data_IF_382900735856
#
_entry.id   IF_382900735856
#
_cell.length_a   1.000
_cell.length_b   1.000
_cell.length_c   1.000
_cell.angle_alpha   90.00
_cell.angle_beta   90.00
_cell.angle_gamma   90.00
#
_symmetry.space_group_name_H-M   'P 1'
#
loop_
_entity.id
_entity.type
_entity.pdbx_description
1 polymer ?
#
# COMPACT_ATOMS: atom_id res chain seq x y z
N UNK A 1 10.02 13.60 -10.92
CA UNK A 1 10.06 12.41 -9.73
C UNK A 1 9.17 11.56 -9.68
N UNK A 2 9.50 9.86 -9.67
CA UNK A 2 9.00 9.15 -9.95
C UNK A 2 7.94 8.70 -8.72
N UNK A 3 6.49 9.24 -9.09
CA UNK A 3 5.86 9.09 -8.12
C UNK A 3 4.72 7.30 -7.81
N UNK A 4 5.76 6.31 -8.02
CA UNK A 4 5.09 5.30 -7.80
C UNK A 4 3.84 4.85 -7.07
N UNK A 5 2.70 4.92 -7.20
CA UNK A 5 1.45 4.43 -6.46
C UNK A 5 1.91 3.82 -5.68
N UNK A 6 2.20 3.87 -4.05
CA UNK A 6 2.45 3.09 -2.97
C UNK A 6 1.41 2.48 -2.80
N UNK A 7 1.23 1.12 -2.97
CA UNK A 7 -0.34 0.42 -2.39
C UNK A 7 0.12 -0.49 -1.41
N UNK A 8 -0.71 -0.42 -0.31
CA UNK A 8 -0.91 -1.01 0.95
C UNK A 8 -1.83 -1.70 0.99
N UNK A 9 -2.00 -3.51 1.81
CA UNK A 9 -2.90 -4.24 2.00
C UNK A 9 -3.12 -4.21 3.45
N UNK A 10 -4.41 -4.18 4.09
CA UNK A 10 -4.73 -4.49 5.63
C UNK A 10 -4.36 -6.06 5.87
N UNK A 11 -3.61 -5.96 7.14
CA UNK A 11 -2.98 -7.23 7.51
C UNK A 11 -4.58 -8.06 8.05
N UNK A 12 -5.33 -7.42 8.66
CA UNK A 12 -6.48 -7.62 9.20
C UNK A 12 -7.95 -8.31 8.41
N UNK A 13 -8.15 -7.73 7.49
CA UNK A 13 -8.93 -7.57 6.13
C UNK A 13 -8.78 -8.56 4.80
N UNK A 14 -7.56 -7.91 4.60
CA UNK A 14 -6.49 -8.39 3.15
C UNK A 14 -6.58 -7.06 2.10
N UNK A 15 -7.66 -6.03 2.49
CA UNK A 15 -7.96 -5.09 1.38
C UNK A 15 -6.46 -4.19 0.68
N UNK A 16 -6.51 -3.93 0.20
CA UNK A 16 -5.53 -3.08 -1.02
C UNK A 16 -6.10 -1.50 -1.11
N UNK A 17 -4.94 -0.58 -1.04
CA UNK A 17 -5.53 0.49 -0.79
C UNK A 17 -4.45 0.93 -1.44
N UNK A 18 -4.61 2.42 -2.05
CA UNK A 18 -3.42 3.50 -2.27
C UNK A 18 -2.81 4.66 -0.94
N UNK A 19 -1.54 4.72 -1.09
CA UNK A 19 -1.74 5.85 0.61
C UNK A 19 -2.20 7.20 0.27
N UNK A 20 -2.88 7.39 -1.12
CA UNK A 20 -3.83 8.47 -1.48
C UNK A 20 -4.85 8.52 -0.28
N UNK A 21 -6.35 7.19 -1.23
CA UNK A 21 -7.14 6.68 -0.43
C UNK A 21 -7.00 6.38 1.13
N UNK A 22 -6.06 6.29 1.96
CA UNK A 22 -5.76 6.30 3.24
C UNK A 22 -5.68 7.41 3.83
N UNK A 23 -5.07 8.31 3.13
CA UNK A 23 -4.67 9.60 3.59
C UNK A 23 -6.26 10.72 3.47
N UNK A 24 -6.70 10.03 2.75
CA UNK A 24 -7.96 10.70 2.40
C UNK A 24 -9.19 10.39 3.62
N UNK A 25 -9.41 8.96 3.98
CA UNK A 25 -10.23 8.46 4.66
C UNK A 25 -9.89 9.09 6.53
N UNK A 26 -9.01 8.36 6.52
CA UNK A 26 -7.43 8.61 7.80
C UNK A 26 -6.76 9.30 7.42
N UNK A 27 -6.31 10.57 8.21
CA UNK A 27 -5.16 11.06 8.57
C UNK A 27 -3.76 10.20 9.18
N UNK A 28 -3.85 8.54 9.51
CA UNK A 28 -3.73 7.92 10.52
C UNK A 28 -3.35 6.67 9.95
N UNK A 29 -2.15 5.99 9.83
CA UNK A 29 -2.41 4.58 9.34
C UNK A 29 -3.31 3.32 9.86
N UNK A 30 -4.56 3.54 9.30
CA UNK A 30 -5.16 2.59 9.34
C UNK A 30 -5.95 1.84 8.04
N UNK A 31 -6.47 0.72 8.32
CA UNK A 31 -7.35 0.31 7.17
C UNK A 31 -8.75 1.12 7.15
N UNK A 32 -8.98 1.70 5.78
CA UNK A 32 -10.52 2.60 5.94
C UNK A 32 -11.68 1.91 5.34
N UNK A 33 -11.54 0.18 5.79
CA UNK A 33 -12.67 -0.55 5.82
C UNK A 33 -12.67 -1.53 7.25
N UNK A 34 -11.76 -1.68 7.94
CA UNK A 34 -12.34 -2.23 9.36
C UNK A 34 -11.61 -1.34 10.27
N UNK A 35 -10.72 -0.15 9.98
CA UNK A 35 -10.03 0.14 10.98
C UNK A 35 -8.69 -0.34 11.69
N UNK A 36 -8.10 -1.44 11.04
CA UNK A 36 -6.73 -2.43 11.70
C UNK A 36 -5.69 -1.21 11.40
N UNK A 37 -4.36 -1.57 11.83
CA UNK A 37 -3.81 -0.80 12.29
C UNK A 37 -2.49 -0.70 11.41
N UNK A 38 -2.78 -2.43 10.87
CA UNK A 38 -0.96 -2.50 10.58
C UNK A 38 -1.10 -3.49 9.19
N UNK A 39 -0.53 -2.74 8.36
CA UNK A 39 -0.72 -2.50 6.78
C UNK A 39 0.17 -3.25 6.76
N UNK A 40 0.46 -4.05 4.92
CA UNK A 40 1.84 -4.54 4.78
C UNK A 40 1.99 -3.32 3.49
N UNK A 41 3.12 -2.98 2.93
CA UNK A 41 3.29 -2.33 1.97
C UNK A 41 3.84 -3.22 0.90
N UNK A 42 2.58 -2.81 -0.39
CA UNK A 42 2.56 -3.93 -1.63
C UNK A 42 3.89 -3.12 -2.49
N UNK A 43 4.93 -3.72 -2.57
CA UNK A 43 5.98 -3.78 -3.65
C UNK A 43 4.88 -3.48 -5.19
N UNK A 44 4.88 -2.46 -6.11
CA UNK A 44 4.32 -2.87 -7.54
C UNK A 44 5.34 -3.55 -8.47
N UNK A 45 4.27 -4.11 -8.92
CA UNK A 45 4.72 -5.74 -9.52
C UNK A 45 5.34 -5.28 -11.40
N UNK A 46 6.13 -3.61 -10.90
CA UNK A 46 6.87 -3.20 -12.40
C UNK A 46 7.83 -4.24 -11.85
N UNK A 47 8.38 -5.20 -13.16
CA UNK A 47 9.01 -6.50 -13.02
C UNK A 47 10.58 -5.27 -13.20
N UNK A 48 11.87 -5.45 -12.29
CA UNK A 48 12.49 -5.23 -12.12
C UNK A 48 13.43 -5.95 -13.18
N UNK A 49 13.90 -5.92 -13.99
CA UNK A 49 14.96 -5.96 -14.91
C UNK A 49 16.13 -6.43 -14.37
N UNK A 50 16.40 -7.12 -13.48
CA UNK A 50 17.59 -7.69 -12.60
C UNK A 50 18.54 -8.37 -13.72
N UNK A 51 19.71 -7.60 -13.69
CA UNK A 51 21.46 -8.16 -14.50
C UNK A 51 21.53 -9.08 -13.91
N UNK A 52 21.26 -10.49 -14.26
CA UNK A 52 22.05 -11.81 -13.54
C UNK A 52 23.91 -11.24 -13.75
N UNK A 53 24.35 -11.30 -13.17
CA UNK A 53 26.17 -11.42 -13.45
C UNK A 53 26.37 -13.18 -13.02
#
# INVERSE_FOLDING_TARGET
GSGGARLYQCLGCGYIFTKEEMEEYFKDFKCPRCGYRILKKVRKEEPKVVKAI
#
